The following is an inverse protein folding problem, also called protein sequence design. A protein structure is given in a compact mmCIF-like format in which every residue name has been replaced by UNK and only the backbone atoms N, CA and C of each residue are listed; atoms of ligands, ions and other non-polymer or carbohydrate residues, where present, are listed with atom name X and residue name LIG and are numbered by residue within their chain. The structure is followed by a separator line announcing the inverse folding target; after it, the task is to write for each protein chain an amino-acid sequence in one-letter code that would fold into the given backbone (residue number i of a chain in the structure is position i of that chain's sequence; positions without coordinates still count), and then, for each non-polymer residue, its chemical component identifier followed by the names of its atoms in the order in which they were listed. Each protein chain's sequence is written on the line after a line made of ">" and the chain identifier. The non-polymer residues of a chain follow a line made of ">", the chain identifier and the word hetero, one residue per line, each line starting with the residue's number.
data_IF_359228949539
#
_entry.id   IF_359228949539
#
_cell.length_a   1.000
_cell.length_b   1.000
_cell.length_c   1.000
_cell.angle_alpha   90.00
_cell.angle_beta   90.00
_cell.angle_gamma   90.00
#
_symmetry.space_group_name_H-M   'P 1'
#
loop_
_entity.id
_entity.type
_entity.pdbx_description
1 polymer ?
#
# COMPACT_ATOMS: atom_id res chain seq x y z
N UNK A 1 13.85 -26.70 3.63
CA UNK A 1 15.35 -25.85 3.73
C UNK A 1 15.11 -24.20 2.57
N UNK A 2 14.98 -24.80 1.46
CA UNK A 2 15.07 -23.28 0.60
C UNK A 2 13.86 -22.30 0.47
N UNK A 3 12.49 -23.23 0.86
CA UNK A 3 11.30 -21.98 1.82
C UNK A 3 11.97 -21.38 2.69
N UNK A 4 12.06 -21.65 3.50
CA UNK A 4 12.49 -20.84 4.22
C UNK A 4 13.57 -19.48 4.15
N UNK A 5 14.90 -19.36 3.44
CA UNK A 5 15.60 -18.66 2.62
C UNK A 5 14.86 -17.45 1.64
N UNK A 6 14.11 -18.52 1.05
CA UNK A 6 13.52 -17.76 0.02
C UNK A 6 12.23 -16.51 0.66
N UNK A 7 11.62 -16.88 1.86
CA UNK A 7 11.15 -16.42 2.49
C UNK A 7 11.71 -14.78 3.32
N UNK A 8 12.73 -15.19 4.04
CA UNK A 8 13.62 -14.11 4.52
C UNK A 8 14.14 -12.76 3.92
N UNK A 9 14.69 -13.83 2.36
CA UNK A 9 15.16 -13.06 1.14
C UNK A 9 13.86 -12.08 0.72
N UNK A 10 12.48 -12.20 0.41
CA UNK A 10 10.60 -11.66 0.67
C UNK A 10 11.37 -10.88 1.71
N UNK A 11 11.38 -11.07 3.20
CA UNK A 11 11.22 -10.08 3.79
C UNK A 11 12.57 -8.91 3.73
N UNK A 12 13.45 -9.18 3.66
CA UNK A 12 14.17 -8.08 3.30
C UNK A 12 14.20 -7.25 2.39
N UNK A 13 13.73 -8.05 1.00
CA UNK A 13 13.24 -6.77 -0.23
C UNK A 13 12.17 -5.64 0.17
N UNK A 14 11.37 -6.56 0.96
CA UNK A 14 10.00 -5.73 1.48
C UNK A 14 10.83 -4.50 2.24
N UNK A 15 11.80 -5.09 3.58
CA UNK A 15 11.88 -3.60 4.57
C UNK A 15 12.96 -2.60 3.39
N UNK A 16 13.95 -3.40 2.47
CA UNK A 16 14.50 -2.37 1.76
C UNK A 16 13.58 -1.69 1.07
N UNK A 17 12.82 -1.74 0.50
CA UNK A 17 11.52 -1.03 -0.30
C UNK A 17 10.98 0.06 0.69
N UNK A 18 10.23 -0.59 1.85
CA UNK A 18 9.86 0.81 2.74
C UNK A 18 10.88 1.66 3.37
N UNK A 19 11.95 1.09 3.29
CA UNK A 19 13.00 1.99 3.88
C UNK A 19 13.59 3.27 2.91
N UNK A 20 13.64 2.91 1.58
CA UNK A 20 14.04 3.58 0.63
C UNK A 20 12.75 4.96 -0.15
N UNK A 21 11.42 4.58 0.63
CA UNK A 21 10.53 5.78 0.31
C UNK A 21 10.71 7.04 1.34
N UNK A 22 11.21 8.29 0.43
CA UNK A 22 11.76 9.28 0.64
C UNK A 22 10.48 9.58 1.40
N UNK A 23 9.51 9.80 2.50
CA UNK A 23 8.22 10.94 3.11
C UNK A 23 8.91 11.42 4.27
N UNK A 24 8.98 12.88 4.81
CA UNK A 24 8.93 13.32 5.70
C UNK A 24 7.35 12.80 6.68
N UNK A 25 6.10 12.71 5.86
CA UNK A 25 5.14 12.30 7.22
C UNK A 25 5.13 11.01 6.90
N UNK A 26 4.82 10.02 8.70
CA UNK A 26 4.76 8.98 8.29
C UNK A 26 2.71 7.94 7.50
N UNK A 27 2.25 9.00 7.34
CA UNK A 27 1.19 8.46 6.82
C UNK A 27 1.38 8.67 5.21
N UNK A 28 2.09 9.83 4.66
CA UNK A 28 2.11 9.54 2.82
C UNK A 28 3.28 8.44 2.98
N UNK A 29 4.17 8.38 3.81
CA UNK A 29 5.37 6.74 4.09
C UNK A 29 4.39 5.88 3.90
N UNK A 30 3.43 5.24 4.61
CA UNK A 30 2.55 4.51 4.81
C UNK A 30 1.90 4.40 3.28
N UNK A 31 1.02 5.30 2.89
CA UNK A 31 0.40 5.05 1.93
C UNK A 31 1.40 4.60 0.43
N UNK A 32 2.71 5.34 0.34
CA UNK A 32 3.35 4.73 -0.64
C UNK A 32 4.07 3.88 -0.38
N UNK A 33 4.75 3.00 0.95
CA UNK A 33 4.89 1.72 0.78
C UNK A 33 3.61 0.59 0.40
N UNK A 34 2.42 1.19 0.82
CA UNK A 34 0.97 -0.59 0.47
C UNK A 34 1.59 0.30 -1.65
N UNK A 35 1.37 1.24 -1.73
CA UNK A 35 1.50 1.12 -3.23
C UNK A 35 2.47 0.70 -4.11
N UNK A 36 3.59 0.15 -3.30
CA UNK A 36 4.40 -0.03 -4.01
C UNK A 36 4.86 -2.15 -3.70
N UNK A 37 4.35 -2.18 -2.63
CA UNK A 37 4.08 -3.66 -2.02
C UNK A 37 2.93 -4.14 -2.79
N UNK A 38 1.42 -3.79 -2.67
CA UNK A 38 -0.11 -3.95 -2.59
C UNK A 38 0.29 -3.61 -4.51
N UNK A 39 0.01 -4.69 -5.36
CA UNK A 39 -0.52 -4.66 -6.95
C UNK A 39 -1.92 -4.59 -6.86
N UNK A 40 -2.31 -4.08 -7.88
CA UNK A 40 -3.61 -3.83 -8.49
C UNK A 40 -4.48 -5.02 -8.40
N UNK A 41 -4.16 -6.08 -8.36
CA UNK A 41 -4.90 -7.25 -8.14
C UNK A 41 -4.67 -7.99 -6.88
N UNK A 42 -3.40 -8.26 -5.67
CA UNK A 42 -3.48 -8.38 -4.74
C UNK A 42 -4.26 -7.44 -3.90
N UNK A 43 -4.40 -5.98 -4.55
CA UNK A 43 -5.68 -5.13 -3.70
C UNK A 43 -6.95 -5.39 -3.67
N UNK A 44 -7.34 -6.29 -4.76
CA UNK A 44 -8.68 -6.79 -4.98
C UNK A 44 -9.29 -8.11 -3.63
N UNK A 45 -8.27 -8.60 -3.53
CA UNK A 45 -8.01 -10.20 -2.62
C UNK A 45 -8.25 -9.21 -1.52
N UNK A 46 -7.15 -8.47 -0.92
CA UNK A 46 -7.00 -7.45 0.31
C UNK A 46 -8.11 -7.04 0.74
N UNK A 47 -8.93 -6.63 2.36
CA UNK A 47 -9.33 -5.79 2.18
C UNK A 47 -9.27 -5.64 3.99
N UNK A 48 -8.96 -4.34 4.55
CA UNK A 48 -8.85 -3.68 6.03
C UNK A 48 -10.25 -4.18 6.68
N UNK A 49 -11.48 -4.16 6.58
CA UNK A 49 -12.35 -4.73 7.39
C UNK A 49 -12.49 -6.50 6.38
N UNK A 50 -13.06 -7.17 7.60
CA UNK A 50 -13.77 -8.50 7.38
C UNK A 50 -14.56 -8.29 6.10
N UNK A 51 -14.34 -8.56 4.65
CA UNK A 51 -15.29 -8.69 3.50
C UNK A 51 -15.86 -9.82 2.98
N UNK A 52 -16.75 -10.05 2.83
CA UNK A 52 -16.48 -11.37 2.04
C UNK A 52 -15.86 -11.78 0.77
N UNK A 53 -15.27 -12.81 0.56
CA UNK A 53 -14.50 -13.39 -0.60
C UNK A 53 -13.14 -12.39 -0.48
N UNK A 54 -12.62 -11.66 0.73
CA UNK A 54 -11.35 -10.91 0.84
C UNK A 54 -10.57 -10.99 1.97
N UNK A 55 -9.26 -11.62 1.98
CA UNK A 55 -9.02 -11.61 3.46
C UNK A 55 -8.22 -10.09 4.22
N UNK A 56 -8.21 -10.43 5.36
CA UNK A 56 -8.33 -8.85 6.16
C UNK A 56 -6.91 -8.80 5.90
N UNK A 57 -6.22 -7.51 5.44
CA UNK A 57 -4.90 -6.81 5.61
C UNK A 57 -4.27 -7.47 6.88
N UNK A 58 -5.12 -6.79 7.76
CA UNK A 58 -4.66 -6.71 9.36
C UNK A 58 -4.20 -8.12 9.97
N UNK A 59 -4.74 -9.26 9.27
CA UNK A 59 -4.09 -10.23 9.67
C UNK A 59 -3.45 -11.14 8.73
N UNK A 60 -2.55 -9.87 7.89
CA UNK A 60 -1.63 -10.93 6.97
C UNK A 60 -0.30 -10.52 7.89
N UNK A 61 0.86 -11.32 7.38
CA UNK A 61 2.35 -11.26 7.48
C UNK A 61 2.92 -10.25 7.02
N UNK A 62 2.19 -9.29 5.56
CA UNK A 62 2.53 -8.42 5.32
C UNK A 62 2.20 -7.27 6.21
N UNK A 63 1.26 -7.01 7.24
CA UNK A 63 1.11 -6.41 7.98
C UNK A 63 1.95 -6.16 9.23
N UNK A 64 2.14 -7.67 9.45
CA UNK A 64 3.16 -7.66 10.82
C UNK A 64 4.68 -6.73 10.15
N UNK A 65 5.24 -7.39 9.46
CA UNK A 65 5.93 -6.21 8.40
C UNK A 65 5.96 -4.77 8.19
N UNK A 66 5.34 -4.40 7.54
CA UNK A 66 4.98 -3.12 7.22
C UNK A 66 4.75 -2.20 8.49
N UNK A 67 4.22 -2.93 10.02
CA UNK A 67 3.85 -2.12 11.27
C UNK A 67 5.26 -1.87 11.90
N UNK A 68 6.36 -3.28 11.94
CA UNK A 68 7.31 -2.81 12.51
C UNK A 68 8.71 -2.26 11.99
N UNK A 69 8.41 -2.34 10.32
CA UNK A 69 9.56 -1.41 9.62
C UNK A 69 9.23 -0.02 9.90
N UNK A 70 7.57 0.11 9.85
CA UNK A 70 8.02 1.65 9.62
C UNK A 70 7.74 2.49 11.33
N UNK A 71 7.04 1.37 12.63
CA UNK A 71 7.23 1.84 13.83
C UNK A 71 8.68 1.86 14.22
N UNK A 72 9.98 0.69 13.86
CA UNK A 72 11.15 0.75 14.48
C UNK A 72 12.04 2.12 14.19
N UNK A 73 11.15 2.89 13.06
CA UNK A 73 11.89 4.42 12.38
C UNK A 73 11.44 5.23 12.92
N UNK A 74 10.86 5.29 14.15
CA UNK A 74 9.76 6.40 14.88
C UNK A 74 10.29 6.63 16.32
N UNK A 75 10.64 7.65 16.94
CA UNK A 75 10.71 8.52 18.50
C UNK A 75 9.55 7.84 19.23
N UNK A 76 8.54 8.02 18.82
CA UNK A 76 7.42 7.13 19.35
C UNK A 76 6.53 6.18 18.72
N UNK A 77 6.83 5.51 19.74
CA UNK A 77 5.77 4.15 18.95
C UNK A 77 4.22 4.02 18.70
N UNK A 78 3.75 4.51 20.62
CA UNK A 78 2.01 4.60 20.33
C UNK A 78 1.28 5.88 18.97
N UNK A 79 2.20 6.60 19.06
CA UNK A 79 1.10 7.62 17.52
C UNK A 79 1.93 7.14 16.46
N UNK A 80 2.39 6.35 16.26
CA UNK A 80 3.39 5.87 14.90
C UNK A 80 1.83 4.44 14.83
N UNK A 81 1.76 3.57 15.43
CA UNK A 81 1.13 2.27 15.39
C UNK A 81 -0.92 3.11 15.09
N UNK A 82 -0.92 4.29 15.78
CA UNK A 82 -2.14 4.60 15.67
C UNK A 82 -2.21 5.66 14.21
N UNK A 83 -1.21 5.85 13.84
CA UNK A 83 -1.28 6.60 12.49
C UNK A 83 -1.09 5.61 11.38
N UNK A 84 -0.10 4.97 11.48
CA UNK A 84 0.30 4.29 10.58
C UNK A 84 -1.08 3.13 10.06
N UNK A 85 -1.88 2.74 11.29
CA UNK A 85 -2.94 2.02 10.77
C UNK A 85 -4.28 2.80 10.45
N UNK A 86 -4.15 4.18 10.69
CA UNK A 86 -5.28 4.60 9.76
C UNK A 86 -5.04 5.18 8.48
N UNK A 87 -3.70 5.32 8.54
CA UNK A 87 -3.63 5.44 6.84
C UNK A 87 -3.51 4.30 5.93
N UNK A 88 -3.26 2.89 6.52
CA UNK A 88 -3.79 1.53 6.06
C UNK A 88 -5.18 1.53 5.55
N UNK A 89 -5.70 2.15 6.74
CA UNK A 89 -7.50 1.72 6.56
C UNK A 89 -7.69 3.53 5.55
N UNK A 90 -7.92 4.36 6.18
CA UNK A 90 -7.56 5.33 4.71
C UNK A 90 -7.16 4.94 3.00
N UNK A 91 -6.16 4.28 2.94
CA UNK A 91 -5.76 3.47 1.74
C UNK A 91 -6.24 2.81 1.28
N UNK A 92 -7.07 1.39 2.15
CA UNK A 92 -7.77 0.48 1.90
C UNK A 92 -9.06 0.79 1.26
N UNK A 93 -9.83 1.67 1.94
CA UNK A 93 -11.09 2.86 1.83
C UNK A 93 -11.15 3.26 0.50
N UNK A 94 -10.09 3.99 -0.01
CA UNK A 94 -9.83 4.49 -1.54
C UNK A 94 -9.65 3.58 -2.23
N UNK A 95 -8.96 2.21 -2.45
CA UNK A 95 -8.49 1.23 -2.97
C UNK A 95 -9.49 1.04 -4.59
N UNK A 96 -10.92 1.25 -3.85
CA UNK A 96 -11.33 0.85 -5.08
C UNK A 96 -11.94 2.21 -6.07
N UNK A 97 -11.39 3.34 -5.34
CA UNK A 97 -11.88 4.48 -6.16
C UNK A 97 -10.67 4.15 -7.48
N UNK A 98 -8.72 3.68 -6.81
CA UNK A 98 -7.86 3.92 -7.46
C UNK A 98 -7.65 2.68 -8.49
N UNK A 99 -8.25 1.10 -8.36
CA UNK A 99 -8.52 0.28 -9.44
C UNK A 99 -9.91 0.65 -10.07
N UNK A 100 -10.86 0.88 -9.77
CA UNK A 100 -12.50 0.72 -10.19
C UNK A 100 -13.12 2.70 -10.73
N UNK A 101 -12.74 3.29 -10.51
CA UNK A 101 -12.66 4.68 -10.53
C UNK A 101 -11.86 5.72 -11.35
N UNK A 102 -10.85 5.64 -10.69
CA UNK A 102 -10.16 6.52 -11.43
C UNK A 102 -9.26 6.26 -12.96
N UNK A 103 -9.19 5.33 -13.02
CA UNK A 103 -8.36 4.12 -14.10
C UNK A 103 -8.97 4.20 -15.16
N UNK A 104 -10.50 3.61 -15.09
CA UNK A 104 -11.61 3.92 -15.58
C UNK A 104 -11.61 5.22 -16.64
N UNK A 105 -11.87 6.42 -15.94
CA UNK A 105 -11.88 7.53 -15.80
C UNK A 105 -10.71 7.96 -17.06
N UNK A 106 -9.42 7.86 -16.59
CA UNK A 106 -8.16 8.01 -17.38
C UNK A 106 -8.52 7.38 -18.72
N UNK A 107 -9.04 6.29 -18.84
CA UNK A 107 -9.51 5.48 -20.31
C UNK A 107 -10.66 5.66 -21.04
N UNK A 108 -11.51 6.12 -20.13
CA UNK A 108 -12.84 7.05 -20.91
C UNK A 108 -12.65 8.50 -21.45
N UNK A 109 -11.40 9.02 -20.81
CA UNK A 109 -11.15 10.36 -21.73
C UNK A 109 -11.36 10.08 -22.80
N UNK A 110 -12.18 10.52 -24.14
CA UNK A 110 -11.79 11.00 -25.48
C UNK A 110 -10.54 11.77 -25.51
N UNK A 111 -9.46 11.27 -26.15
CA UNK A 111 -8.31 12.39 -26.54
C UNK A 111 -8.49 13.25 -26.87
N UNK A 112 -9.12 14.40 -26.48
CA UNK A 112 -9.47 15.93 -26.99
C UNK A 112 -8.49 16.03 -28.41
N UNK A 113 -9.12 16.54 -29.37
CA UNK A 113 -7.92 16.50 -30.57
C UNK A 113 -7.33 17.85 -30.04
N UNK A 114 -6.06 17.94 -30.20
CA UNK A 114 -5.13 18.71 -30.09
C UNK A 114 -5.57 20.16 -31.56
N UNK A 115 -6.37 20.97 -31.03
CA UNK A 115 -6.52 21.94 -32.43
C UNK A 115 -5.45 22.71 -32.57
N UNK A 116 -4.51 21.56 -33.78
CA UNK A 116 -3.64 22.50 -34.15
C UNK A 116 -3.95 23.96 -34.79
N UNK A 117 -3.55 25.09 -34.19
CA UNK A 117 -4.14 26.41 -34.43
C UNK A 117 -2.69 27.06 -35.70
N UNK A 118 -3.43 26.92 -37.04
CA UNK A 118 -2.61 27.47 -37.99
C UNK A 118 -2.50 28.91 -38.25
#
# INVERSE_FOLDING_TARGET
>A
MEDNLQNENCRADVVNLIKRTPTSNMTERTKCCLARLISEDLSKELSWQKTPNRQPFGSTSLWAVVLDTLSSGSSDQDCSFVTIRKACMGWFQNARDRCGGRSKRRMTMPKMPLVMNT
#
